data_IF_218490626070
#
_entry.id   IF_218490626070
#
_cell.length_a   1.000
_cell.length_b   1.000
_cell.length_c   1.000
_cell.angle_alpha   90.00
_cell.angle_beta   90.00
_cell.angle_gamma   90.00
#
_symmetry.space_group_name_H-M   'P 1'
#
loop_
_entity.id
_entity.type
_entity.pdbx_description
1 polymer ?
#
# COMPACT_ATOMS: atom_id res chain seq x y z
N UNK A 1 36.96 0.84 1.75
CA UNK A 1 35.40 1.21 2.15
C UNK A 1 36.18 2.83 3.19
N UNK A 2 35.02 3.99 3.43
CA UNK A 2 34.69 5.05 4.22
C UNK A 2 34.08 4.07 5.51
N UNK A 3 35.05 5.14 6.59
CA UNK A 3 34.86 4.87 7.81
C UNK A 3 33.62 5.54 8.06
N UNK A 4 32.58 5.84 7.31
CA UNK A 4 31.18 6.34 7.34
C UNK A 4 30.44 5.61 6.88
N UNK A 5 30.92 4.31 5.84
CA UNK A 5 30.03 3.54 5.52
C UNK A 5 30.00 2.30 6.33
N UNK A 6 30.86 2.05 6.89
CA UNK A 6 31.30 1.23 7.99
C UNK A 6 30.54 1.12 9.25
N UNK A 7 30.58 2.36 9.50
CA UNK A 7 29.55 2.60 10.83
C UNK A 7 27.93 2.87 10.53
N UNK A 8 27.65 2.82 8.92
CA UNK A 8 26.22 2.64 9.02
C UNK A 8 25.52 1.42 8.75
N UNK A 9 26.51 0.36 7.90
CA UNK A 9 26.49 -0.49 7.60
C UNK A 9 26.64 -1.15 9.65
N UNK A 10 27.55 -1.12 10.47
CA UNK A 10 27.38 -1.78 12.09
C UNK A 10 25.74 -1.61 12.13
N UNK A 11 25.27 0.11 12.19
CA UNK A 11 23.95 0.46 12.85
C UNK A 11 22.70 -0.46 12.43
N UNK A 12 23.06 -0.38 10.84
CA UNK A 12 21.69 -1.47 10.34
C UNK A 12 22.06 -2.48 10.43
N UNK A 13 23.20 -3.39 11.00
CA UNK A 13 22.83 -4.89 11.03
C UNK A 13 22.43 -5.27 13.02
N UNK A 14 22.81 -3.92 14.10
CA UNK A 14 22.24 -3.40 14.91
C UNK A 14 20.77 -3.61 14.81
N UNK A 15 20.29 -2.89 14.02
CA UNK A 15 18.86 -2.29 14.01
C UNK A 15 17.75 -3.55 13.80
N UNK A 16 18.20 -4.02 12.57
CA UNK A 16 17.81 -5.45 11.87
C UNK A 16 18.19 -6.87 13.22
N UNK A 17 18.73 -6.99 13.82
CA UNK A 17 18.93 -7.91 14.23
C UNK A 17 18.00 -7.40 15.55
N UNK A 18 17.65 -6.39 15.74
CA UNK A 18 16.75 -5.66 17.12
C UNK A 18 15.22 -6.05 16.57
N UNK A 19 15.17 -5.53 15.21
CA UNK A 19 13.62 -5.60 14.42
C UNK A 19 13.58 -6.83 13.76
N UNK A 20 14.33 -7.60 13.23
CA UNK A 20 14.16 -8.83 12.57
C UNK A 20 14.72 -9.94 13.34
N UNK A 21 13.77 -11.66 13.24
CA UNK A 21 14.07 -12.02 14.23
C UNK A 21 15.67 -12.50 14.14
N UNK A 22 16.29 -12.63 15.02
CA UNK A 22 17.65 -13.44 15.00
C UNK A 22 17.45 -14.78 14.79
N UNK A 23 17.62 -15.47 14.04
CA UNK A 23 18.15 -16.90 13.61
C UNK A 23 18.88 -17.94 15.04
N UNK A 24 19.57 -17.04 15.31
CA UNK A 24 20.47 -17.62 16.70
C UNK A 24 20.02 -17.63 17.88
N UNK A 25 18.97 -17.31 18.40
CA UNK A 25 18.40 -17.50 19.80
C UNK A 25 17.16 -17.76 20.12
N UNK A 26 16.64 -19.09 21.03
CA UNK A 26 15.63 -19.70 21.24
C UNK A 26 14.85 -18.43 21.80
N UNK A 27 14.99 -17.38 22.47
CA UNK A 27 14.35 -16.53 23.21
C UNK A 27 14.11 -15.15 22.41
N UNK A 28 14.80 -14.67 21.27
CA UNK A 28 14.26 -13.10 20.20
C UNK A 28 13.10 -12.72 21.33
N UNK A 29 13.47 -11.93 21.52
CA UNK A 29 12.47 -10.58 21.73
C UNK A 29 12.84 -9.44 20.90
N UNK A 30 11.70 -9.05 20.14
CA UNK A 30 11.77 -7.34 19.38
C UNK A 30 12.37 -6.37 20.46
N UNK A 31 13.07 -5.72 19.84
CA UNK A 31 13.64 -4.71 20.78
C UNK A 31 13.73 -2.94 20.01
N UNK A 32 12.41 -2.60 19.57
CA UNK A 32 11.64 -1.65 18.79
C UNK A 32 12.33 -0.41 19.20
N UNK A 33 12.23 -0.22 20.31
CA UNK A 33 13.21 1.09 20.41
C UNK A 33 14.75 1.22 20.40
N UNK A 34 15.77 0.61 20.37
CA UNK A 34 16.80 0.00 20.12
C UNK A 34 17.22 0.04 18.86
N UNK A 35 16.43 -0.83 18.02
CA UNK A 35 16.10 -1.30 16.75
C UNK A 35 15.72 -0.21 15.83
N UNK A 36 14.93 0.77 16.17
CA UNK A 36 14.71 2.02 15.53
C UNK A 36 15.24 3.27 15.56
N UNK A 37 16.15 3.13 16.67
CA UNK A 37 17.24 4.35 16.98
C UNK A 37 18.49 4.08 15.94
N UNK A 38 19.16 2.85 16.11
CA UNK A 38 20.10 2.26 15.26
C UNK A 38 19.33 2.39 13.57
N UNK A 39 18.60 1.94 13.01
CA UNK A 39 17.80 2.50 11.94
C UNK A 39 17.86 3.47 11.39
N UNK A 40 17.18 4.39 12.03
CA UNK A 40 17.40 5.83 11.47
C UNK A 40 18.29 6.51 11.58
N UNK A 41 19.39 6.19 12.67
CA UNK A 41 20.87 6.42 12.47
C UNK A 41 21.90 6.25 11.38
N UNK A 42 21.09 4.76 10.62
CA UNK A 42 21.93 4.49 9.50
C UNK A 42 21.00 5.10 8.15
N UNK A 43 19.81 5.10 8.03
CA UNK A 43 18.83 5.61 7.10
C UNK A 43 19.46 7.39 7.03
N UNK A 44 19.66 8.16 8.23
CA UNK A 44 19.97 9.48 7.47
C UNK A 44 21.24 9.98 7.72
N UNK A 45 22.06 8.87 7.97
CA UNK A 45 23.52 8.80 7.66
C UNK A 45 23.84 8.63 5.88
N UNK A 46 23.32 7.67 6.08
CA UNK A 46 23.61 7.01 4.25
C UNK A 46 22.56 7.64 3.37
N UNK A 47 21.18 8.29 3.78
CA UNK A 47 20.85 9.70 2.89
C UNK A 47 21.64 10.60 2.43
N UNK A 48 22.73 11.40 3.46
CA UNK A 48 23.73 12.49 3.71
C UNK A 48 24.94 11.76 2.95
N UNK A 49 25.28 10.67 2.94
CA UNK A 49 26.53 10.85 2.11
C UNK A 49 26.87 11.12 0.64
N UNK A 50 27.77 11.68 1.07
CA UNK A 50 28.00 11.99 -0.86
C UNK A 50 28.61 10.81 -1.70
N UNK A 51 29.04 9.76 -1.41
CA UNK A 51 28.94 8.61 -1.90
C UNK A 51 28.42 7.44 -1.32
N UNK A 52 27.35 6.62 -2.10
CA UNK A 52 26.48 5.75 -1.53
C UNK A 52 27.31 4.72 -1.83
N UNK A 53 26.93 3.58 -1.17
CA UNK A 53 27.41 1.91 -1.40
C UNK A 53 26.01 1.51 -1.32
N UNK A 54 25.71 1.03 -2.64
CA UNK A 54 24.17 0.82 -3.61
C UNK A 54 23.96 -0.14 -2.69
N UNK A 55 24.32 -1.01 -2.03
CA UNK A 55 23.60 -2.92 -1.80
C UNK A 55 23.20 -2.08 0.03
N UNK A 56 24.11 -1.61 0.65
CA UNK A 56 23.65 -1.14 2.09
C UNK A 56 22.66 0.02 2.43
N UNK A 57 22.50 0.84 1.25
CA UNK A 57 21.72 2.05 1.41
C UNK A 57 20.71 1.29 0.97
N UNK A 58 20.41 0.28 -0.15
CA UNK A 58 19.09 -0.27 -0.83
C UNK A 58 18.32 -1.22 0.43
N UNK A 59 19.07 -1.81 1.23
CA UNK A 59 19.11 -2.72 2.27
C UNK A 59 18.37 -1.48 3.38
N UNK A 60 18.66 -0.15 3.89
CA UNK A 60 18.33 0.07 4.86
C UNK A 60 17.23 0.90 4.45
N UNK A 61 16.44 1.59 3.24
CA UNK A 61 15.99 2.06 2.70
C UNK A 61 14.55 0.89 2.45
N UNK A 62 14.97 -0.41 2.73
CA UNK A 62 13.79 -1.88 2.19
C UNK A 62 13.27 -2.20 3.83
N UNK A 63 14.19 -2.04 4.89
CA UNK A 63 13.81 -2.13 6.51
C UNK A 63 13.21 -1.04 6.59
N UNK A 64 13.50 0.35 6.55
CA UNK A 64 12.83 1.48 6.57
C UNK A 64 11.57 1.57 6.29
N UNK A 65 11.43 1.16 5.05
CA UNK A 65 10.32 1.21 4.18
C UNK A 65 8.96 0.04 5.08
N UNK A 66 9.73 -1.73 5.30
CA UNK A 66 8.93 -1.98 5.79
C UNK A 66 8.35 -1.56 7.56
N UNK A 67 9.14 -1.00 8.18
CA UNK A 67 9.52 -0.39 10.06
C UNK A 67 8.17 0.70 9.53
N UNK A 68 8.07 1.53 9.19
CA UNK A 68 7.37 2.83 8.46
C UNK A 68 5.59 2.29 7.55
N UNK A 69 5.71 1.06 7.99
CA UNK A 69 4.21 0.75 7.03
C UNK A 69 3.10 1.12 7.61
N UNK A 70 2.81 0.93 9.05
CA UNK A 70 1.88 1.67 9.55
C UNK A 70 1.68 2.86 10.28
N UNK A 71 2.96 3.76 9.95
CA UNK A 71 3.38 4.99 10.02
C UNK A 71 3.43 6.32 8.95
N UNK A 72 3.40 5.80 7.72
CA UNK A 72 3.34 6.57 6.60
C UNK A 72 2.55 6.41 5.47
N UNK A 73 1.99 7.41 4.80
CA UNK A 73 0.95 7.45 3.66
C UNK A 73 1.85 6.47 2.72
N UNK A 74 0.67 5.52 2.11
CA UNK A 74 1.40 4.93 0.69
C UNK A 74 2.38 5.87 -0.17
N UNK A 75 1.97 6.71 -0.70
CA UNK A 75 3.10 8.02 -1.26
C UNK A 75 4.66 8.18 -0.76
N UNK A 76 4.24 8.44 0.47
CA UNK A 76 5.86 8.76 1.12
C UNK A 76 6.15 6.65 1.32
N UNK A 77 5.93 5.95 1.36
CA UNK A 77 6.49 4.39 1.30
C UNK A 77 6.54 4.63 -0.13
N UNK A 78 5.89 4.96 -1.10
CA UNK A 78 6.61 4.37 -2.79
C UNK A 78 7.91 5.39 -2.77
N UNK A 79 8.14 6.60 -2.78
CA UNK A 79 8.62 7.85 -2.91
C UNK A 79 10.04 7.77 -2.46
N UNK A 80 9.62 7.41 -0.58
CA UNK A 80 10.92 7.78 -0.10
C UNK A 80 12.02 6.32 0.41
N UNK A 81 11.24 5.51 0.22
CA UNK A 81 11.76 3.95 0.57
C UNK A 81 11.44 3.20 -0.47
N UNK A 82 10.45 2.94 -0.86
CA UNK A 82 10.82 1.43 -2.10
C UNK A 82 11.33 1.77 -3.62
N UNK A 83 10.69 2.83 -4.08
CA UNK A 83 11.05 3.46 -5.51
C UNK A 83 13.08 3.86 -5.33
N UNK A 84 12.95 4.35 -4.36
CA UNK A 84 15.28 4.49 -4.57
C UNK A 84 15.47 3.18 -4.06
N UNK A 85 15.21 2.52 -3.34
CA UNK A 85 15.48 0.52 -2.83
C UNK A 85 15.92 0.01 -4.20
N UNK A 86 14.93 -0.25 -5.52
CA UNK A 86 15.00 -1.00 -6.04
C UNK A 86 16.04 -0.13 -6.77
N UNK A 87 16.24 0.95 -6.92
CA UNK A 87 16.86 2.00 -7.89
C UNK A 87 18.38 1.35 -7.02
N UNK A 88 19.15 1.62 -6.12
CA UNK A 88 19.94 1.50 -5.59
C UNK A 88 20.21 0.18 -5.91
N UNK A 89 19.61 -1.26 -5.65
CA UNK A 89 19.70 -2.23 -5.36
C UNK A 89 19.78 -2.96 -7.47
N UNK A 90 19.36 -1.75 -8.18
CA UNK A 90 20.14 -2.16 -9.47
C UNK A 90 21.02 -2.14 -9.65
N UNK A 91 21.99 -0.79 -9.32
CA UNK A 91 22.97 0.02 -9.69
C UNK A 91 23.83 -1.26 -8.39
N UNK A 92 23.60 -1.97 -7.69
CA UNK A 92 24.33 -2.62 -6.80
C UNK A 92 25.18 -3.95 -7.59
N UNK A 93 23.34 -4.25 -8.56
CA UNK A 93 23.75 -5.49 -9.53
C UNK A 93 24.62 -5.22 -10.84
N UNK A 94 24.61 -4.18 -10.93
CA UNK A 94 25.64 -3.38 -12.01
C UNK A 94 26.78 -3.40 -11.63
N UNK A 95 27.54 -2.76 -10.67
CA UNK A 95 28.72 -3.06 -9.74
C UNK A 95 29.40 -4.24 -9.73
N UNK A 96 28.24 -5.26 -8.88
CA UNK A 96 28.75 -6.59 -8.71
C UNK A 96 27.64 -7.64 -8.74
N UNK A 97 27.44 -8.34 -10.10
CA UNK A 97 26.78 -9.08 -10.09
C UNK A 97 26.17 -9.97 -9.14
N UNK A 98 27.39 -10.22 -8.23
CA UNK A 98 27.09 -11.38 -7.13
C UNK A 98 26.95 -10.80 -5.99
N UNK A 99 26.53 -9.69 -5.46
CA UNK A 99 26.92 -9.04 -4.21
C UNK A 99 25.10 -9.17 -3.69
N UNK A 100 24.08 -9.52 -4.02
CA UNK A 100 22.38 -9.74 -3.57
C UNK A 100 22.44 -11.29 -3.79
N UNK A 101 21.39 -11.71 -2.95
CA UNK A 101 20.73 -12.67 -2.71
C UNK A 101 18.97 -12.60 -3.72
N UNK A 102 19.39 -12.73 -5.49
CA UNK A 102 18.31 -12.76 -6.07
C UNK A 102 16.86 -12.44 -5.03
N UNK A 103 16.34 -13.37 -4.02
CA UNK A 103 15.13 -13.03 -3.53
C UNK A 103 14.81 -12.24 -2.55
N UNK A 104 16.04 -11.40 -2.11
CA UNK A 104 15.93 -9.98 -1.18
C UNK A 104 15.55 -8.71 -2.58
N UNK A 105 15.91 -8.72 -3.42
CA UNK A 105 15.73 -7.65 -4.72
C UNK A 105 13.88 -8.06 -4.76
N UNK A 106 13.71 -9.24 -5.36
CA UNK A 106 12.33 -9.77 -5.85
C UNK A 106 10.89 -9.26 -4.87
N UNK A 107 11.27 -9.37 -3.60
CA UNK A 107 10.62 -8.84 -2.05
C UNK A 107 10.51 -7.05 -2.44
N UNK A 108 11.68 -6.73 -2.39
CA UNK A 108 11.58 -4.91 -2.62
C UNK A 108 11.05 -4.66 -3.85
N UNK A 109 11.51 -5.48 -4.68
CA UNK A 109 10.68 -4.89 -5.90
C UNK A 109 8.71 -5.53 -5.89
N UNK A 110 8.60 -6.46 -5.20
CA UNK A 110 6.79 -6.46 -5.16
C UNK A 110 6.25 -5.36 -4.04
N UNK A 111 7.19 -4.98 -3.07
CA UNK A 111 6.45 -3.83 -2.36
C UNK A 111 6.51 -2.64 -3.59
N UNK A 112 7.34 -2.55 -4.33
CA UNK A 112 7.58 -1.44 -4.99
C UNK A 112 6.50 -1.20 -6.19
N UNK A 113 6.02 -2.33 -6.64
CA UNK A 113 5.28 -2.39 -7.43
C UNK A 113 3.91 -2.55 -7.20
N UNK A 114 3.79 -3.09 -5.76
CA UNK A 114 2.66 -2.45 -4.64
C UNK A 114 2.27 -1.45 -4.34
N UNK A 115 3.07 -0.75 -3.82
CA UNK A 115 2.73 0.98 -3.78
C UNK A 115 2.75 1.84 -4.68
N UNK A 116 3.08 1.66 -5.84
CA UNK A 116 3.49 2.12 -7.38
C UNK A 116 1.90 2.01 -7.85
N UNK A 117 1.21 0.55 -7.69
CA UNK A 117 0.02 0.56 -8.26
C UNK A 117 -0.73 1.43 -7.18
N UNK A 118 -0.90 1.48 -6.25
CA UNK A 118 -1.75 2.16 -4.84
C UNK A 118 -1.96 3.39 -5.36
N UNK A 119 -0.55 3.64 -5.51
CA UNK A 119 -0.61 5.82 -5.60
C UNK A 119 -0.93 5.87 -7.43
N UNK A 120 -0.44 4.79 -8.04
CA UNK A 120 -1.06 5.99 -9.58
C UNK A 120 -2.62 5.01 -9.94
N UNK A 121 -3.03 4.27 -8.78
CA UNK A 121 -4.82 4.07 -8.63
C UNK A 121 -5.35 5.59 -7.58
N UNK A 122 -4.57 5.66 -6.25
CA UNK A 122 -5.30 6.53 -5.93
C UNK A 122 -5.38 8.15 -6.84
N UNK A 123 -5.21 8.41 -8.10
CA UNK A 123 -5.60 9.27 -9.13
C UNK A 123 -6.90 8.80 -9.99
N UNK A 124 -7.92 8.43 -9.72
CA UNK A 124 -8.88 8.52 -10.62
C UNK A 124 -8.85 10.06 -10.67
N UNK A 125 -8.61 9.99 -12.00
CA UNK A 125 -8.51 11.87 -12.88
C UNK A 125 -8.62 11.59 -14.08
N UNK A 126 -8.78 10.52 -14.63
CA UNK A 126 -8.71 10.52 -16.07
C UNK A 126 -10.17 9.46 -16.09
N UNK A 127 -10.67 9.77 -17.49
CA UNK A 127 -12.00 8.73 -18.22
C UNK A 127 -11.74 7.51 -18.33
N UNK A 128 -10.56 6.95 -18.70
CA UNK A 128 -9.82 5.84 -18.53
C UNK A 128 -10.03 4.86 -17.65
N UNK A 129 -9.03 6.24 -15.99
CA UNK A 129 -9.18 5.04 -15.27
C UNK A 129 -10.43 5.37 -14.25
N UNK A 130 -11.71 6.39 -14.50
CA UNK A 130 -12.81 5.95 -14.09
C UNK A 130 -13.64 4.67 -14.88
N UNK A 131 -13.38 4.60 -15.93
CA UNK A 131 -14.16 3.38 -16.82
C UNK A 131 -14.05 2.27 -16.71
N UNK A 132 -12.51 1.69 -16.33
CA UNK A 132 -11.96 0.64 -15.88
C UNK A 132 -12.12 0.05 -14.43
N UNK A 133 -12.25 1.35 -13.61
CA UNK A 133 -13.03 1.12 -12.02
C UNK A 133 -13.94 0.58 -11.82
N UNK A 134 -14.99 0.92 -12.82
CA UNK A 134 -16.47 0.89 -13.03
C UNK A 134 -17.19 -0.56 -13.89
N UNK A 135 -15.85 -0.94 -14.56
CA UNK A 135 -15.85 -1.87 -15.48
C UNK A 135 -15.95 -3.33 -14.44
N UNK A 136 -15.58 -3.11 -13.14
CA UNK A 136 -15.37 -4.21 -11.91
C UNK A 136 -16.95 -4.15 -11.50
N UNK A 137 -17.86 -3.29 -12.01
CA UNK A 137 -19.44 -3.65 -11.86
C UNK A 137 -19.90 -4.31 -12.76
N UNK A 138 -20.85 -5.47 -12.23
CA UNK A 138 -21.56 -5.79 -13.15
C UNK A 138 -22.91 -5.24 -13.12
N UNK A 139 -23.23 -4.71 -14.74
CA UNK A 139 -24.58 -3.53 -14.72
C UNK A 139 -24.06 -2.04 -14.65
N UNK A 140 -22.89 -2.15 -14.66
CA UNK A 140 -22.19 -0.75 -14.59
C UNK A 140 -22.74 0.38 -16.16
N UNK A 141 -23.33 -0.42 -16.67
CA UNK A 141 -24.52 0.51 -18.13
C UNK A 141 -25.40 1.32 -17.47
N UNK A 142 -25.83 1.08 -16.07
CA UNK A 142 -26.97 2.20 -15.60
C UNK A 142 -26.31 2.99 -14.91
N UNK A 143 -25.11 3.27 -14.80
CA UNK A 143 -24.01 4.44 -14.26
C UNK A 143 -24.12 5.25 -15.00
N UNK A 144 -24.67 5.45 -15.86
CA UNK A 144 -24.17 6.30 -16.94
C UNK A 144 -24.40 7.74 -16.97
N UNK A 145 -24.75 8.05 -15.92
CA UNK A 145 -25.42 9.23 -15.54
C UNK A 145 -25.03 9.55 -14.09
N UNK A 146 -24.47 8.73 -13.52
CA UNK A 146 -23.90 8.67 -11.92
C UNK A 146 -22.85 8.85 -11.82
N UNK A 147 -22.61 10.15 -10.79
CA UNK A 147 -21.47 10.46 -10.34
C UNK A 147 -20.97 9.90 -8.97
N UNK A 148 -20.15 9.42 -8.63
CA UNK A 148 -19.74 9.29 -6.75
C UNK A 148 -19.42 10.22 -6.37
N UNK A 149 -18.84 10.94 -7.34
CA UNK A 149 -18.55 12.50 -6.65
C UNK A 149 -19.66 13.45 -6.43
N UNK A 150 -19.93 13.72 -5.17
CA UNK A 150 -21.13 14.48 -4.43
C UNK A 150 -22.09 13.46 -4.12
N UNK A 151 -21.85 12.17 -4.69
CA UNK A 151 -23.29 11.18 -3.95
C UNK A 151 -23.45 11.02 -2.46
N UNK A 152 -24.81 11.43 -2.03
CA UNK A 152 -24.99 11.32 -0.46
C UNK A 152 -25.08 9.79 -0.61
N UNK A 153 -24.55 9.67 0.68
CA UNK A 153 -24.65 8.34 1.44
C UNK A 153 -26.29 8.10 2.03
N UNK A 154 -26.89 7.12 1.88
CA UNK A 154 -28.40 7.04 1.99
C UNK A 154 -28.08 5.80 3.63
N UNK A 155 -27.91 4.60 3.29
CA UNK A 155 -28.04 3.87 3.91
C UNK A 155 -26.75 2.55 3.55
N UNK A 156 -26.35 1.67 4.03
CA UNK A 156 -26.19 0.36 4.56
C UNK A 156 -26.70 -0.94 5.02
N UNK A 157 -26.98 -1.69 4.45
CA UNK A 157 -27.67 -2.97 4.82
C UNK A 157 -26.43 -4.24 4.40
N UNK A 158 -26.37 -4.28 5.84
CA UNK A 158 -25.68 -5.86 5.94
C UNK A 158 -26.17 -7.08 6.67
N UNK A 159 -25.28 -8.32 6.03
CA UNK A 159 -25.39 -9.55 6.78
C UNK A 159 -23.73 -10.07 6.86
N UNK A 160 -24.22 -11.62 6.98
CA UNK A 160 -22.75 -12.76 6.84
C UNK A 160 -21.96 -12.65 5.97
N UNK A 161 -22.73 -12.20 4.88
CA UNK A 161 -22.98 -12.60 3.66
C UNK A 161 -22.93 -11.55 2.40
N UNK A 162 -23.28 -10.84 2.33
CA UNK A 162 -23.87 -10.13 1.44
C UNK A 162 -24.39 -8.60 2.30
N UNK A 163 -23.78 -6.99 1.11
CA UNK A 163 -24.82 -5.82 2.07
C UNK A 163 -25.51 -4.82 0.17
N UNK A 164 -26.08 -4.24 1.32
CA UNK A 164 -26.55 -3.14 -0.05
C UNK A 164 -26.22 -2.08 0.14
N UNK A 165 -25.25 -1.03 -0.40
CA UNK A 165 -24.85 0.07 -0.43
C UNK A 165 -26.03 0.92 -1.00
N UNK A 166 -26.57 2.19 -0.62
CA UNK A 166 -27.37 3.28 -1.18
C UNK A 166 -27.21 4.46 -1.29
N UNK A 167 -26.32 5.26 -2.53
CA UNK A 167 -25.78 6.03 -3.20
C UNK A 167 -27.10 6.98 -3.28
N UNK A 168 -27.66 8.44 -3.41
CA UNK A 168 -27.99 8.96 -4.11
C UNK A 168 -26.85 10.35 -4.83
N UNK A 169 -27.55 10.30 -6.46
CA UNK A 169 -27.18 11.33 -7.06
C UNK A 169 -27.87 11.59 -8.49
N UNK A 170 -28.79 12.26 -8.23
CA UNK A 170 -30.12 12.73 -8.63
C UNK A 170 -30.99 11.67 -8.44
N UNK A 171 -31.31 10.65 -8.48
CA UNK A 171 -31.59 9.12 -8.63
C UNK A 171 -30.84 8.37 -7.53
N UNK A 172 -31.65 7.37 -6.86
CA UNK A 172 -31.16 6.19 -5.94
C UNK A 172 -30.26 5.12 -6.63
N UNK A 173 -28.86 4.91 -6.73
CA UNK A 173 -28.44 3.56 -6.81
C UNK A 173 -28.01 2.51 -5.95
N UNK A 174 -28.30 1.18 -6.14
CA UNK A 174 -28.34 -0.03 -5.25
C UNK A 174 -26.85 -0.55 -5.84
N UNK A 175 -25.78 -0.65 -4.80
CA UNK A 175 -24.51 -1.46 -4.94
C UNK A 175 -24.54 -2.58 -4.39
N UNK A 176 -25.20 -4.00 -4.98
CA UNK A 176 -25.16 -4.73 -4.23
C UNK A 176 -24.11 -5.96 -3.98
N UNK A 177 -23.35 -5.92 -2.83
CA UNK A 177 -22.29 -6.93 -2.73
C UNK A 177 -22.45 -8.46 -2.35
N UNK A 178 -21.50 -9.30 -2.71
CA UNK A 178 -21.97 -10.84 -2.37
C UNK A 178 -19.85 -11.12 -1.91
N UNK A 179 -20.49 -12.53 -1.25
CA UNK A 179 -19.33 -13.05 -0.81
C UNK A 179 -18.28 -11.79 -0.12
N UNK A 180 -18.83 -11.32 1.06
CA UNK A 180 -18.07 -10.32 1.46
C UNK A 180 -16.93 -11.26 2.43
N UNK A 181 -15.96 -10.16 2.21
CA UNK A 181 -14.71 -10.65 3.14
C UNK A 181 -14.29 -9.67 4.50
N UNK A 182 -14.79 -8.50 4.06
CA UNK A 182 -14.59 -7.39 5.25
C UNK A 182 -15.73 -6.29 4.66
N UNK A 183 -15.71 -5.24 6.01
CA UNK A 183 -16.49 -3.95 5.53
C UNK A 183 -15.71 -3.23 7.00
N UNK A 184 -14.86 -2.48 6.51
CA UNK A 184 -14.40 -1.34 7.26
C UNK A 184 -15.58 0.09 6.84
N UNK A 185 -15.95 0.60 8.22
CA UNK A 185 -16.93 1.84 7.98
C UNK A 185 -16.20 3.11 9.13
N UNK A 186 -15.88 4.39 8.47
CA UNK A 186 -14.90 5.00 9.71
C UNK A 186 -15.73 6.87 9.37
N UNK A 187 -17.23 6.97 9.83
CA UNK A 187 -17.83 7.99 9.91
C UNK A 187 -19.25 8.01 10.64
N UNK A 188 -19.66 9.12 11.10
CA UNK A 188 -21.13 9.63 11.48
C UNK A 188 -21.97 9.39 10.18
N UNK A 189 -22.99 8.93 10.52
CA UNK A 189 -24.02 8.15 9.27
C UNK A 189 -24.35 9.33 8.90
N UNK A 190 -24.73 10.86 9.51
CA UNK A 190 -25.93 11.70 9.31
C UNK A 190 -25.47 12.97 8.44
N UNK A 191 -24.52 12.86 7.64
CA UNK A 191 -23.53 13.89 6.72
C UNK A 191 -23.03 13.28 5.34
N UNK A 192 -22.64 12.19 5.47
CA UNK A 192 -21.29 11.92 4.83
C UNK A 192 -21.80 12.19 3.39
N UNK A 193 -21.38 12.82 2.32
CA UNK A 193 -20.89 12.72 0.67
C UNK A 193 -19.96 12.18 0.33
N UNK A 194 -19.84 11.64 -0.62
CA UNK A 194 -18.49 10.83 -1.30
C UNK A 194 -17.66 11.83 -1.65
N UNK A 195 -16.32 12.07 -1.14
CA UNK A 195 -15.49 13.02 -2.15
C UNK A 195 -14.87 12.37 -3.10
N UNK A 196 -14.18 11.21 -3.15
CA UNK A 196 -13.67 9.90 -3.34
C UNK A 196 -14.19 8.93 -3.61
N UNK A 197 -13.67 7.74 -5.02
CA UNK A 197 -13.85 6.90 -4.55
C UNK A 197 -12.99 5.75 -5.42
N UNK A 198 -12.91 4.46 -4.92
CA UNK A 198 -11.67 3.48 -5.92
C UNK A 198 -12.15 2.42 -5.59
N UNK A 199 -12.18 1.97 -6.99
CA UNK A 199 -12.62 0.27 -7.09
C UNK A 199 -11.94 -0.16 -7.85
N UNK A 200 -11.10 -1.51 -7.55
CA UNK A 200 -10.43 -2.30 -8.00
C UNK A 200 -10.05 -3.83 -7.27
N UNK A 201 -9.41 -5.18 -7.93
CA UNK A 201 -9.19 -6.19 -7.49
C UNK A 201 -7.63 -5.96 -6.71
N UNK A 202 -8.04 -6.60 -5.87
CA UNK A 202 -6.94 -6.74 -4.77
C UNK A 202 -5.63 -7.83 -5.17
N UNK A 203 -4.53 -7.56 -4.55
CA UNK A 203 -3.53 -8.10 -5.03
C UNK A 203 -2.79 -9.05 -4.08
N UNK A 204 -2.10 -10.43 -4.34
CA UNK A 204 -2.32 -11.06 -5.61
C UNK A 204 -3.98 -11.82 -5.50
N UNK A 205 -5.07 -11.37 -4.92
CA UNK A 205 -5.67 -12.41 -5.55
C UNK A 205 -7.22 -11.62 -6.42
N UNK A 206 -7.10 -11.51 -7.78
CA UNK A 206 -7.40 -10.83 -8.79
C UNK A 206 -9.06 -11.33 -8.69
N UNK A 207 -9.49 -12.45 -7.66
CA UNK A 207 -10.86 -12.40 -7.78
C UNK A 207 -11.68 -11.35 -6.96
N UNK A 208 -10.72 -11.10 -5.68
CA UNK A 208 -11.40 -10.17 -5.07
C UNK A 208 -11.39 -8.44 -5.51
N UNK A 209 -12.36 -8.10 -5.25
CA UNK A 209 -12.70 -6.32 -5.45
C UNK A 209 -12.77 -5.85 -4.04
N UNK A 210 -12.17 -4.75 -4.01
CA UNK A 210 -12.27 -3.79 -3.21
C UNK A 210 -12.85 -2.19 -3.46
N UNK A 211 -13.46 -2.05 -3.03
CA UNK A 211 -14.83 -0.71 -2.96
C UNK A 211 -14.18 0.04 -2.09
N UNK A 212 -14.17 1.10 -1.92
CA UNK A 212 -14.16 2.14 -1.66
C UNK A 212 -14.21 3.66 -1.33
N UNK A 213 -14.86 3.94 -0.33
CA UNK A 213 -15.63 5.66 -0.79
C UNK A 213 -15.35 6.54 0.19
N UNK A 214 -14.24 6.45 0.71
CA UNK A 214 -13.56 6.87 2.00
C UNK A 214 -13.61 6.41 3.45
N UNK A 215 -14.94 6.86 3.59
CA UNK A 215 -15.44 6.24 5.38
C UNK A 215 -16.05 5.22 4.93
N UNK A 216 -16.41 4.62 3.99
CA UNK A 216 -16.87 3.19 3.12
C UNK A 216 -15.90 2.16 2.92
N UNK A 217 -15.29 0.87 3.32
CA UNK A 217 -14.43 0.19 2.62
C UNK A 217 -15.28 -1.60 2.35
N UNK A 218 -15.53 -1.72 1.42
CA UNK A 218 -15.98 -3.20 1.23
C UNK A 218 -15.03 -4.01 0.38
N UNK A 219 -14.70 -5.30 1.05
CA UNK A 219 -13.60 -5.94 0.33
C UNK A 219 -14.90 -7.55 0.38
N UNK A 220 -15.16 -7.89 -1.25
CA UNK A 220 -15.79 -8.84 -1.78
C UNK A 220 -15.72 -9.44 -2.72
N UNK A 221 -16.48 -10.19 -3.81
CA UNK A 221 -15.70 -11.02 -5.02
C UNK A 221 -16.94 -10.41 -6.18
N UNK A 222 -18.28 -9.78 -5.66
CA UNK A 222 -19.30 -9.26 -6.46
C UNK A 222 -19.67 -7.59 -6.31
N UNK A 223 -19.94 -7.00 -7.05
CA UNK A 223 -20.29 -5.88 -6.99
C UNK A 223 -21.65 -5.85 -8.36
N UNK A 224 -22.66 -5.44 -7.81
CA UNK A 224 -24.35 -5.63 -9.09
C UNK A 224 -24.51 -4.15 -8.93
N UNK A 225 -25.00 -3.39 -9.44
CA UNK A 225 -25.53 -2.36 -9.89
C UNK A 225 -27.02 -2.40 -10.57
N UNK A 226 -27.90 -1.73 -9.70
CA UNK A 226 -29.55 -0.95 -10.73
C UNK A 226 -29.33 0.44 -9.76
N UNK A 227 -30.42 0.99 -10.43
CA UNK A 227 -30.98 2.27 -10.73
C UNK A 227 -32.59 1.52 -9.83
#
# INVERSE_FOLDING_TARGET
>A
MNELWDRIIEDYKIGRECLVYSKKKDCWIRQEDKGMYHLWTAYYSALNAEEKNHLFYARVLSLMGWEMQAKSSNYELLNKYYKPAVEQYTLAVEENPNCVYPKEIENVRKSYEYYKYIVEKSKIRTDSGYYNAIKLLEGHECLNEFSFHDSKFISLECNDQSAVLKLQDGDIYHFEFSNIYDIEMNCDLLTAYVNDFAIYQAVPDLETIVFDIEFLKIICKHIKVRS
#
